data_IF_702005641472
#
_entry.id   IF_702005641472
#
_cell.length_a   1.000
_cell.length_b   1.000
_cell.length_c   1.000
_cell.angle_alpha   90.00
_cell.angle_beta   90.00
_cell.angle_gamma   90.00
#
_symmetry.space_group_name_H-M   'P 1'
#
loop_
_entity.id
_entity.type
_entity.pdbx_description
1 polymer ?
#
# COMPACT_ATOMS: atom_id res chain seq x y z
N UNK A 1 8.99 22.54 -10.42
CA UNK A 1 8.76 22.31 -10.06
C UNK A 1 8.36 21.79 -9.68
N UNK A 2 8.45 21.64 -9.42
CA UNK A 2 8.10 21.16 -8.99
C UNK A 2 7.55 20.66 -8.71
N UNK A 3 7.31 20.65 -8.71
CA UNK A 3 6.48 19.95 -8.54
C UNK A 3 5.99 19.32 -8.63
N UNK A 4 6.28 19.33 -8.06
CA UNK A 4 5.23 19.18 -8.29
C UNK A 4 4.76 18.59 -7.82
N UNK A 5 4.94 18.58 -7.95
CA UNK A 5 4.63 18.41 -7.65
C UNK A 5 4.07 18.14 -7.52
N UNK A 6 3.86 18.01 -7.40
CA UNK A 6 3.30 17.79 -6.72
C UNK A 6 2.33 17.34 -7.11
N UNK A 7 2.32 17.64 -6.78
CA UNK A 7 1.53 17.47 -6.76
C UNK A 7 0.39 16.75 -7.00
N UNK A 8 0.38 17.08 -6.39
CA UNK A 8 0.47 16.94 -6.50
C UNK A 8 -0.66 16.12 -6.40
N UNK A 9 -0.76 16.44 -6.10
CA UNK A 9 -1.22 15.83 -5.61
C UNK A 9 -1.96 15.47 -5.41
N UNK A 10 -2.08 15.40 -5.34
CA UNK A 10 -2.88 15.76 -5.50
C UNK A 10 -3.91 14.78 -5.88
N UNK A 11 -3.98 15.00 -6.19
CA UNK A 11 -4.87 14.39 -6.33
C UNK A 11 -5.25 14.21 -6.09
N UNK A 12 -5.73 14.30 -5.94
CA UNK A 12 -5.64 13.91 -5.45
C UNK A 12 -5.72 12.97 -5.17
N UNK A 13 -6.52 13.49 -4.95
CA UNK A 13 -6.63 12.88 -4.15
C UNK A 13 -7.92 12.04 -3.89
N UNK A 14 -8.18 12.16 -4.78
CA UNK A 14 -8.96 11.07 -5.08
C UNK A 14 -8.41 9.70 -5.17
N UNK A 15 -9.34 9.75 -5.80
CA UNK A 15 -9.32 8.67 -6.20
C UNK A 15 -8.86 7.94 -5.52
N UNK A 16 -8.34 7.17 -5.52
CA UNK A 16 -7.35 6.43 -5.04
C UNK A 16 -7.26 6.31 -4.07
N UNK A 17 -6.87 7.16 -3.29
CA UNK A 17 -6.15 7.96 -2.10
C UNK A 17 -4.43 6.55 -2.23
N UNK A 18 -4.60 6.57 -3.62
CA UNK A 18 -3.40 5.48 -3.44
C UNK A 18 -2.21 6.13 -3.35
N UNK A 19 -1.33 5.94 -1.95
CA UNK A 19 0.01 6.68 -2.49
C UNK A 19 1.16 5.56 -2.14
N UNK A 20 2.37 6.42 -2.00
CA UNK A 20 4.02 5.46 -2.01
C UNK A 20 3.71 5.11 -0.45
N UNK A 21 4.51 4.19 -0.39
CA UNK A 21 4.48 3.33 1.11
C UNK A 21 6.14 2.68 0.81
N UNK A 22 6.35 2.66 2.30
CA UNK A 22 7.46 1.65 2.28
C UNK A 22 6.92 0.29 2.95
N UNK A 23 7.63 -0.79 2.63
CA UNK A 23 6.53 -2.39 3.25
C UNK A 23 8.45 -3.08 3.99
N UNK A 24 7.88 -3.59 4.80
CA UNK A 24 8.54 -4.65 5.54
C UNK A 24 8.14 -5.88 5.07
N UNK A 25 8.76 -6.64 4.42
CA UNK A 25 8.25 -7.98 3.93
C UNK A 25 8.65 -8.93 5.13
N UNK A 26 7.83 -10.25 5.37
CA UNK A 26 8.12 -11.35 6.39
C UNK A 26 7.98 -12.23 5.34
N UNK A 27 8.63 -13.76 5.82
CA UNK A 27 8.41 -14.49 5.10
C UNK A 27 6.88 -15.09 4.63
N UNK A 28 5.63 -14.58 4.59
CA UNK A 28 4.39 -14.88 4.29
C UNK A 28 3.87 -13.73 3.18
N UNK A 29 4.62 -12.53 3.78
CA UNK A 29 4.43 -11.16 2.94
C UNK A 29 4.01 -9.91 3.75
N UNK A 30 3.91 -8.98 3.39
CA UNK A 30 3.47 -7.64 4.13
C UNK A 30 3.48 -7.64 6.03
N UNK A 31 4.17 -7.32 6.68
CA UNK A 31 4.37 -7.46 8.43
C UNK A 31 3.97 -5.67 8.70
N UNK A 32 4.66 -4.83 8.21
CA UNK A 32 4.38 -3.68 8.30
C UNK A 32 4.80 -2.74 7.02
N UNK A 33 3.92 -1.83 7.12
CA UNK A 33 3.56 -0.48 6.24
C UNK A 33 4.06 0.80 6.44
N UNK A 34 4.90 1.37 6.21
CA UNK A 34 5.24 3.05 6.68
C UNK A 34 4.30 3.61 5.17
N UNK A 35 3.21 4.88 5.77
CA UNK A 35 2.38 5.60 4.88
C UNK A 35 2.15 7.25 5.82
N UNK A 36 2.81 7.89 4.83
CA UNK A 36 2.49 9.57 5.74
C UNK A 36 2.91 9.43 6.66
N UNK A 37 3.89 8.73 7.00
CA UNK A 37 4.42 8.92 8.68
C UNK A 37 3.77 8.54 9.48
N UNK A 38 2.97 7.13 9.35
CA UNK A 38 2.43 6.28 10.39
C UNK A 38 2.74 4.84 9.99
N UNK A 39 2.96 4.39 10.74
CA UNK A 39 3.41 2.79 10.56
C UNK A 39 2.04 2.04 10.55
N UNK A 40 1.51 1.47 9.89
CA UNK A 40 0.83 0.44 9.89
C UNK A 40 1.57 -0.73 10.35
N UNK A 41 0.73 -1.74 11.14
CA UNK A 41 1.17 -3.12 11.71
C UNK A 41 0.01 -3.71 10.72
N UNK A 42 0.38 -4.92 9.57
CA UNK A 42 -0.51 -5.59 9.36
C UNK A 42 -0.76 -7.01 10.00
N UNK A 43 -2.47 -6.97 9.96
CA UNK A 43 -2.78 -8.37 11.36
C UNK A 43 -2.99 -9.49 10.50
N UNK A 44 -3.33 -9.26 9.43
CA UNK A 44 -3.52 -10.74 8.69
C UNK A 44 -3.78 -10.02 6.98
N UNK A 45 -2.97 -11.47 6.20
CA UNK A 45 -2.61 -11.19 4.79
C UNK A 45 -4.32 -12.29 4.19
N UNK A 46 -4.87 -11.38 3.44
CA UNK A 46 -6.49 -11.68 3.44
C UNK A 46 -6.85 -12.10 1.68
N UNK A 47 -5.40 -11.60 0.85
CA UNK A 47 -5.46 -12.00 -0.68
C UNK A 47 -3.93 -11.56 -0.94
N UNK A 48 -3.53 -12.46 -2.04
CA UNK A 48 -2.65 -12.04 -2.69
C UNK A 48 -2.95 -12.71 -4.13
N UNK A 49 -3.01 -11.34 -5.38
CA UNK A 49 -2.59 -11.99 -6.46
C UNK A 49 -1.66 -11.25 -7.11
N UNK A 50 -1.55 -11.51 -9.06
CA UNK A 50 -0.18 -11.34 -9.74
C UNK A 50 -0.95 -10.55 -10.66
N UNK A 51 -0.07 -9.82 -11.53
CA UNK A 51 -0.38 -9.46 -13.00
C UNK A 51 0.57 -9.37 -14.08
N UNK A 52 1.35 -8.96 -14.32
CA UNK A 52 2.59 -9.04 -15.40
C UNK A 52 3.19 -7.74 -14.86
N UNK A 53 4.25 -7.58 -14.05
CA UNK A 53 4.84 -6.84 -13.03
C UNK A 53 4.24 -6.42 -11.87
N UNK A 54 3.40 -6.88 -11.37
CA UNK A 54 2.58 -6.03 -10.31
C UNK A 54 2.54 -7.34 -9.12
N UNK A 55 2.52 -6.97 -8.15
CA UNK A 55 1.88 -8.21 -6.84
C UNK A 55 0.84 -7.34 -6.41
N UNK A 56 -0.12 -7.77 -5.96
CA UNK A 56 -1.30 -7.11 -5.14
C UNK A 56 -1.45 -7.95 -3.42
N UNK A 57 -2.05 -7.42 -2.47
CA UNK A 57 -1.92 -8.02 -1.30
C UNK A 57 -3.48 -7.12 -0.74
N UNK A 58 -4.05 -7.69 -0.07
CA UNK A 58 -5.32 -7.45 0.25
C UNK A 58 -4.82 -7.25 1.96
N UNK A 59 -4.84 -6.98 3.05
CA UNK A 59 -4.34 -6.94 4.24
C UNK A 59 -5.38 -6.44 5.20
N UNK A 60 -5.41 -6.75 6.73
CA UNK A 60 -5.71 -6.18 7.28
C UNK A 60 -4.84 -5.43 8.37
N UNK A 61 -4.80 -4.01 8.66
CA UNK A 61 -3.79 -3.43 8.88
C UNK A 61 -4.39 -2.41 10.39
N UNK A 62 -3.55 -1.53 10.95
CA UNK A 62 -4.02 -0.53 11.81
C UNK A 62 -2.83 -0.05 11.64
N UNK A 63 -3.16 1.34 12.53
CA UNK A 63 -2.04 2.25 12.78
C UNK A 63 -1.76 2.08 13.87
N UNK A 64 -0.59 1.91 14.35
CA UNK A 64 0.33 1.48 15.75
C UNK A 64 -0.42 0.05 16.20
N UNK A 65 0.03 0.02 17.43
CA UNK A 65 -0.86 -1.59 18.19
C UNK A 65 -2.20 -1.61 18.49
N UNK A 66 -2.51 -0.28 18.45
CA UNK A 66 -3.93 -0.22 19.51
C UNK A 66 -5.04 0.79 18.36
N UNK A 67 -4.33 0.85 17.14
CA UNK A 67 -5.81 1.71 15.85
C UNK A 67 -6.66 0.66 15.66
N UNK A 68 -7.62 1.00 14.96
CA UNK A 68 -8.96 -0.13 14.56
C UNK A 68 -8.15 -0.65 13.45
N UNK A 69 -8.57 -1.73 13.06
CA UNK A 69 -7.97 -2.59 11.72
C UNK A 69 -8.48 -2.28 10.60
N UNK A 70 -8.15 -2.45 9.43
CA UNK A 70 -9.20 -2.04 8.26
C UNK A 70 -7.96 -2.39 6.87
N UNK A 71 -9.18 -2.49 6.44
CA UNK A 71 -8.70 -3.39 5.18
C UNK A 71 -7.87 -2.29 4.23
N UNK A 72 -6.91 -2.63 3.91
CA UNK A 72 -5.73 -1.87 2.70
C UNK A 72 -5.42 -2.98 1.68
N UNK A 73 -5.02 -2.25 0.51
CA UNK A 73 -4.45 -2.82 -0.54
C UNK A 73 -3.00 -2.11 -0.70
N UNK A 74 -2.14 -3.31 -0.66
CA UNK A 74 -1.07 -2.79 -1.28
C UNK A 74 -0.46 -3.15 -2.76
N UNK A 75 0.31 -2.78 -3.30
CA UNK A 75 0.13 -2.84 -4.51
C UNK A 75 2.01 -2.87 -4.69
N UNK A 76 2.94 -3.55 -5.58
CA UNK A 76 4.02 -3.53 -5.43
C UNK A 76 4.71 -3.51 -7.15
N UNK A 77 5.04 -2.36 -7.73
CA UNK A 77 5.40 -2.88 -8.97
C UNK A 77 6.75 -3.02 -9.34
N UNK A 78 7.21 -3.95 -9.89
CA UNK A 78 8.54 -4.33 -10.43
C UNK A 78 8.66 -3.96 -11.97
N UNK A 79 9.56 -2.66 -11.45
CA UNK A 79 9.64 -2.38 -12.72
C UNK A 79 10.96 -3.32 -13.98
N UNK A 80 10.97 -3.12 -14.96
CA UNK A 80 12.02 -3.48 -15.84
C UNK A 80 13.73 -3.76 -15.23
N UNK A 81 14.08 -2.45 -14.86
CA UNK A 81 15.29 -1.74 -14.18
C UNK A 81 14.72 -0.60 -13.06
N UNK A 82 15.32 -0.86 -11.86
CA UNK A 82 15.35 0.17 -10.67
C UNK A 82 14.78 -0.85 -9.79
N UNK A 83 14.66 -0.02 -8.85
CA UNK A 83 13.75 -0.44 -7.86
C UNK A 83 12.15 -0.77 -7.68
N UNK A 84 11.47 -2.05 -7.20
CA UNK A 84 10.39 -1.79 -7.23
C UNK A 84 9.78 -0.74 -5.97
N UNK A 85 8.92 -0.65 -6.58
CA UNK A 85 8.09 0.38 -5.55
C UNK A 85 6.53 0.01 -5.02
N UNK A 86 6.13 0.40 -4.16
CA UNK A 86 4.76 0.15 -3.37
C UNK A 86 4.32 1.24 -3.41
N UNK A 87 2.61 1.15 -3.51
CA UNK A 87 1.64 1.90 -3.06
C UNK A 87 0.36 1.38 -2.34
N UNK A 88 -0.20 2.13 -1.61
CA UNK A 88 -1.26 1.70 -0.89
C UNK A 88 -2.34 2.22 -1.13
N UNK A 89 -3.52 1.79 -0.95
CA UNK A 89 -4.66 2.47 -0.63
C UNK A 89 -5.79 1.72 0.04
N UNK A 90 -6.88 2.60 0.60
CA UNK A 90 -8.03 1.66 1.41
C UNK A 90 -8.75 0.87 0.55
N UNK A 91 -8.70 -0.45 1.16
CA UNK A 91 -9.42 -1.27 0.26
C UNK A 91 -10.87 -1.55 0.79
N UNK A 92 -11.49 -2.55 0.20
CA UNK A 92 -13.17 -2.48 1.07
C UNK A 92 -13.50 -3.65 0.61
N UNK A 93 -14.49 -4.57 1.45
CA UNK A 93 -14.80 -6.14 1.43
C UNK A 93 -15.02 -6.39 -0.25
N UNK A 94 -15.70 -5.55 -0.87
CA UNK A 94 -16.24 -6.15 -1.92
C UNK A 94 -14.94 -6.28 -2.78
N UNK A 95 -14.28 -5.14 -3.39
CA UNK A 95 -13.24 -5.23 -4.29
C UNK A 95 -12.37 -6.11 -4.93
N UNK A 96 -12.67 -7.67 -4.37
CA UNK A 96 -11.86 -8.41 -4.69
C UNK A 96 -12.37 -9.29 -5.86
#
# INVERSE_FOLDING_TARGET
MAVEMTQELPEAGTAGDEGYCEVLQGADGPVYFLHQGLLFIVHDLLGRWTEPGEVHWLVSASVGRFGEPALYRLRCVVPESGPAAWTVRRGAPGQL
#
